data_IF_454845532721
#
_entry.id   IF_454845532721
#
_cell.length_a   1.000
_cell.length_b   1.000
_cell.length_c   1.000
_cell.angle_alpha   90.00
_cell.angle_beta   90.00
_cell.angle_gamma   90.00
#
_symmetry.space_group_name_H-M   'P 1'
#
loop_
_entity.id
_entity.type
_entity.pdbx_description
1 polymer ?
#
# COMPACT_ATOMS: atom_id res chain seq x y z
N UNK A 1 15.41 -8.46 15.43
CA UNK A 1 14.60 -9.26 14.60
C UNK A 1 15.18 -9.85 13.84
N UNK A 2 15.82 -10.80 13.57
CA UNK A 2 16.61 -11.80 12.97
C UNK A 2 16.35 -13.04 12.71
N UNK A 3 15.48 -13.58 13.91
CA UNK A 3 15.46 -15.01 14.33
C UNK A 3 14.48 -16.03 12.82
N UNK A 4 13.18 -15.40 12.47
CA UNK A 4 12.33 -15.83 11.85
C UNK A 4 12.53 -16.74 10.53
N UNK A 5 13.67 -15.53 10.05
CA UNK A 5 14.04 -16.24 8.68
C UNK A 5 15.37 -17.23 8.52
N UNK A 6 16.11 -17.42 9.64
CA UNK A 6 16.64 -18.19 10.05
C UNK A 6 16.62 -20.31 9.79
N UNK A 7 14.73 -19.82 10.34
CA UNK A 7 14.61 -21.49 10.26
C UNK A 7 13.76 -21.97 9.03
N UNK A 8 14.04 -21.19 8.33
CA UNK A 8 13.50 -21.59 7.16
C UNK A 8 14.41 -21.90 6.21
N UNK A 9 15.55 -22.55 6.74
CA UNK A 9 16.66 -22.77 5.63
C UNK A 9 16.99 -21.77 4.08
N UNK A 10 16.20 -20.56 4.60
CA UNK A 10 16.29 -20.10 3.04
C UNK A 10 18.22 -18.69 2.73
N UNK A 11 18.69 -18.71 3.94
CA UNK A 11 19.55 -18.15 3.92
C UNK A 11 20.82 -18.94 5.35
N UNK A 12 21.88 -19.10 4.34
CA UNK A 12 23.40 -19.50 4.84
C UNK A 12 23.87 -18.81 5.29
N UNK A 13 24.25 -18.91 7.05
CA UNK A 13 25.06 -18.22 7.99
C UNK A 13 24.84 -17.02 8.65
N UNK A 14 25.49 -16.12 9.16
CA UNK A 14 24.62 -15.42 10.13
C UNK A 14 24.47 -13.53 9.42
N UNK A 15 23.88 -13.44 8.59
CA UNK A 15 23.34 -12.45 8.09
C UNK A 15 23.22 -11.26 8.88
N UNK A 16 24.23 -10.11 9.56
CA UNK A 16 23.93 -8.99 10.16
C UNK A 16 22.41 -8.52 9.36
N UNK A 17 21.73 -7.66 10.42
CA UNK A 17 20.61 -6.82 10.20
C UNK A 17 21.08 -5.32 8.44
N UNK A 18 22.04 -5.36 8.93
CA UNK A 18 22.52 -3.85 8.20
C UNK A 18 23.06 -4.58 6.96
N UNK A 19 23.53 -6.05 7.18
CA UNK A 19 23.83 -6.54 5.77
C UNK A 19 22.64 -7.21 4.48
N UNK A 20 21.94 -7.16 5.80
CA UNK A 20 20.57 -7.62 5.02
C UNK A 20 19.75 -6.73 4.02
N UNK A 21 19.49 -5.36 5.33
CA UNK A 21 18.91 -4.08 4.47
C UNK A 21 19.60 -3.78 3.75
N UNK A 22 20.91 -3.70 3.16
CA UNK A 22 21.47 -3.34 1.77
C UNK A 22 21.54 -4.51 0.68
N UNK A 23 21.26 -5.84 1.05
CA UNK A 23 21.18 -6.69 0.03
C UNK A 23 20.11 -6.35 -0.31
N UNK A 24 18.28 -6.35 0.63
CA UNK A 24 17.13 -6.41 0.24
C UNK A 24 17.16 -4.57 -0.66
N UNK A 25 17.95 -3.56 -0.67
CA UNK A 25 18.15 -2.20 -0.97
C UNK A 25 18.49 -2.81 -3.06
N UNK A 26 19.79 -3.07 -2.50
CA UNK A 26 20.24 -3.93 -3.98
C UNK A 26 19.33 -4.28 -4.92
N UNK A 27 18.45 -5.52 -4.08
CA UNK A 27 17.42 -6.03 -5.01
C UNK A 27 16.05 -5.55 -4.94
N UNK A 28 16.00 -3.70 -4.58
CA UNK A 28 14.79 -3.46 -5.02
C UNK A 28 13.98 -3.45 -6.50
N UNK A 29 14.53 -3.14 -7.44
CA UNK A 29 14.31 -3.44 -8.40
C UNK A 29 13.21 -4.92 -9.05
N UNK A 30 14.26 -5.94 -8.62
CA UNK A 30 14.01 -7.03 -9.18
C UNK A 30 12.80 -7.63 -8.03
N UNK A 31 12.50 -7.12 -7.16
CA UNK A 31 11.29 -7.08 -6.22
C UNK A 31 10.09 -6.35 -7.05
N UNK A 32 10.00 -5.22 -7.61
CA UNK A 32 9.42 -4.63 -8.25
C UNK A 32 9.19 -5.19 -9.72
N UNK A 33 10.18 -5.84 -10.26
CA UNK A 33 10.01 -7.07 -11.46
C UNK A 33 8.80 -7.79 -11.36
N UNK A 34 9.32 -8.58 -10.22
CA UNK A 34 8.26 -9.91 -9.81
C UNK A 34 7.10 -9.74 -9.04
N UNK A 35 6.84 -8.40 -8.80
CA UNK A 35 5.49 -8.17 -8.41
C UNK A 35 4.46 -7.71 -9.23
N UNK A 36 5.36 -7.13 -10.19
CA UNK A 36 4.19 -6.67 -11.81
C UNK A 36 4.21 -8.19 -12.52
N UNK A 37 5.19 -8.99 -12.61
CA UNK A 37 4.84 -10.46 -13.07
C UNK A 37 3.96 -11.08 -12.27
N UNK A 38 3.91 -11.15 -10.87
CA UNK A 38 2.86 -11.88 -9.97
C UNK A 38 1.27 -10.93 -10.25
N UNK A 39 1.27 -9.59 -10.47
CA UNK A 39 0.11 -8.92 -11.04
C UNK A 39 -0.05 -9.49 -12.47
N UNK A 40 0.59 -9.41 -13.45
CA UNK A 40 -0.24 -10.20 -14.45
C UNK A 40 -0.42 -11.46 -14.74
N UNK A 41 0.10 -12.10 -13.87
CA UNK A 41 -0.80 -13.50 -13.76
C UNK A 41 -1.92 -13.74 -13.36
N UNK A 42 -2.08 -13.04 -12.46
CA UNK A 42 -3.20 -12.89 -12.13
C UNK A 42 -4.54 -12.02 -12.41
N UNK A 43 -4.08 -10.80 -13.69
CA UNK A 43 -4.72 -10.40 -14.21
C UNK A 43 -6.24 -10.49 -14.97
N UNK A 44 -6.24 -11.98 -15.58
CA UNK A 44 -7.76 -12.70 -15.47
C UNK A 44 -8.61 -12.94 -14.53
N UNK A 45 -9.01 -12.35 -13.30
CA UNK A 45 -9.92 -12.37 -12.58
C UNK A 45 -10.61 -11.27 -12.85
N UNK A 46 -12.18 -11.15 -12.43
CA UNK A 46 -12.94 -10.43 -12.53
C UNK A 46 -13.66 -9.56 -11.15
N UNK A 47 -12.69 -10.03 -10.04
CA UNK A 47 -13.21 -9.86 -8.51
C UNK A 47 -11.82 -9.25 -7.85
N UNK A 48 -11.91 -7.67 -6.85
CA UNK A 48 -11.04 -7.26 -6.67
C UNK A 48 -11.30 -6.92 -5.41
N UNK A 49 -10.42 -6.80 -3.84
CA UNK A 49 -10.85 -5.73 -2.88
C UNK A 49 -9.32 -4.26 -2.84
N UNK A 50 -10.37 -3.59 -2.75
CA UNK A 50 -9.06 -2.24 -2.10
C UNK A 50 -9.14 -2.19 -0.79
N UNK A 51 -8.13 -2.40 -0.14
CA UNK A 51 -7.62 -1.80 1.31
C UNK A 51 -6.62 -0.86 1.48
N UNK A 52 -6.75 0.16 2.46
CA UNK A 52 -5.61 0.99 2.70
C UNK A 52 -5.17 0.74 4.32
N UNK A 53 -3.59 0.70 4.39
CA UNK A 53 -3.21 0.32 5.77
C UNK A 53 -2.20 1.68 5.71
N UNK A 54 -2.11 2.68 7.70
CA UNK A 54 -0.97 3.32 7.42
C UNK A 54 0.46 2.33 7.73
N UNK A 55 1.04 2.99 7.02
CA UNK A 55 2.77 2.91 7.34
C UNK A 55 3.38 3.94 7.92
N UNK A 56 3.49 3.45 9.60
CA UNK A 56 4.11 4.85 9.90
C UNK A 56 5.68 4.45 10.34
N UNK A 57 6.58 5.55 9.86
CA UNK A 57 7.44 5.45 10.22
C UNK A 57 7.97 6.40 11.92
N UNK A 58 6.87 6.98 12.68
CA UNK A 58 7.04 7.31 13.74
C UNK A 58 6.02 8.27 14.04
N UNK A 59 5.82 8.20 15.44
CA UNK A 59 4.69 8.84 16.02
C UNK A 59 4.86 10.27 15.82
N UNK A 60 3.46 10.65 15.38
CA UNK A 60 3.87 12.74 14.90
C UNK A 60 4.47 13.33 15.79
N UNK A 61 4.90 13.86 17.07
CA UNK A 61 5.28 13.83 18.24
C UNK A 61 7.21 13.92 17.82
N UNK A 62 7.16 12.73 17.10
CA UNK A 62 8.49 12.74 16.74
C UNK A 62 9.11 12.93 15.27
N UNK A 63 8.15 13.62 14.52
CA UNK A 63 8.19 13.76 13.10
C UNK A 63 9.01 14.75 12.80
N UNK A 64 9.42 16.01 13.73
CA UNK A 64 10.52 17.22 13.50
C UNK A 64 11.82 16.65 13.63
N UNK A 65 11.87 15.54 14.69
CA UNK A 65 13.73 14.96 14.22
C UNK A 65 13.65 13.91 13.51
N UNK A 66 13.00 13.30 12.30
CA UNK A 66 13.40 12.48 11.31
C UNK A 66 13.69 13.37 10.09
N UNK A 67 15.11 12.70 10.09
CA UNK A 67 16.33 13.66 8.62
C UNK A 67 15.25 13.18 7.55
N UNK A 68 14.88 11.85 6.84
CA UNK A 68 14.44 11.47 5.98
C UNK A 68 13.35 11.81 4.79
N UNK A 69 12.25 12.26 5.63
CA UNK A 69 11.26 12.56 5.26
C UNK A 69 10.64 13.82 6.26
N UNK A 70 10.43 14.89 5.42
CA UNK A 70 9.96 16.56 6.01
C UNK A 70 8.77 16.32 5.10
N UNK A 71 7.90 16.81 5.63
CA UNK A 71 6.54 17.43 5.19
C UNK A 71 5.24 17.17 6.13
N UNK A 72 4.26 18.42 5.49
CA UNK A 72 3.11 17.90 6.42
C UNK A 72 2.36 17.19 5.79
N UNK A 73 2.81 16.52 4.71
CA UNK A 73 1.90 15.96 3.54
C UNK A 73 2.02 14.01 4.40
N UNK A 74 3.42 14.75 5.16
CA UNK A 74 2.98 12.79 5.66
C UNK A 74 2.45 12.72 7.43
N UNK A 75 1.90 13.50 7.52
CA UNK A 75 1.49 13.50 8.71
C UNK A 75 -0.77 13.02 8.38
N UNK A 76 -0.34 11.56 8.87
CA UNK A 76 -1.69 11.20 9.00
C UNK A 76 -2.81 10.38 10.37
N UNK A 77 -3.68 10.21 10.07
CA UNK A 77 -5.08 9.63 11.11
C UNK A 77 -5.22 8.30 10.93
N UNK A 78 -4.72 7.93 11.80
CA UNK A 78 -5.62 5.87 12.25
C UNK A 78 -6.72 5.92 12.93
N UNK A 79 -7.53 5.92 12.56
CA UNK A 79 -9.05 6.00 13.20
C UNK A 79 -9.09 4.22 13.94
N UNK A 80 -8.49 3.03 13.51
CA UNK A 80 -8.54 2.22 14.29
C UNK A 80 -7.78 2.56 15.82
N UNK A 81 -6.76 3.10 15.65
CA UNK A 81 -5.77 3.51 16.66
C UNK A 81 -6.01 4.80 17.46
N UNK A 82 -6.90 5.48 16.66
CA UNK A 82 -7.43 6.75 17.29
C UNK A 82 -6.08 7.81 17.57
N UNK A 83 -5.40 7.88 16.72
CA UNK A 83 -3.98 7.80 16.68
C UNK A 83 -2.88 8.96 15.98
N UNK A 84 -2.70 10.01 15.57
CA UNK A 84 -2.03 10.83 14.59
C UNK A 84 -0.49 9.76 14.73
N UNK A 85 -0.25 9.99 13.18
CA UNK A 85 1.29 9.09 13.17
C UNK A 85 1.89 10.05 11.47
N UNK A 86 2.90 9.93 11.59
CA UNK A 86 4.15 10.09 10.41
C UNK A 86 4.70 9.30 9.55
N UNK A 87 4.48 9.19 8.09
CA UNK A 87 4.44 8.20 7.60
C UNK A 87 4.06 8.07 6.26
N UNK A 88 3.75 7.09 6.04
CA UNK A 88 2.80 6.86 4.36
C UNK A 88 1.54 5.74 4.87
N UNK A 89 1.04 6.20 3.50
CA UNK A 89 -0.50 5.18 3.82
C UNK A 89 -0.04 3.99 2.27
N UNK A 90 0.11 3.08 2.35
CA UNK A 90 0.04 1.61 1.65
C UNK A 90 -1.73 1.45 1.18
N UNK A 91 -2.02 1.57 -0.31
CA UNK A 91 -3.15 1.24 -0.78
C UNK A 91 -2.80 -0.57 -1.79
N UNK A 92 -3.81 -0.96 -1.06
CA UNK A 92 -3.26 -2.54 -1.73
C UNK A 92 -4.62 -2.89 -2.39
N UNK A 93 -4.78 -3.42 -3.71
CA UNK A 93 -5.52 -4.50 -4.58
C UNK A 93 -5.03 -5.64 -4.81
N UNK A 94 -5.91 -6.48 -4.03
CA UNK A 94 -6.38 -7.74 -3.97
C UNK A 94 -7.00 -8.44 -4.74
N UNK A 95 -6.68 -10.24 -5.28
CA UNK A 95 -7.61 -11.19 -5.39
C UNK A 95 -9.04 -11.60 -3.84
N UNK A 96 -9.82 -12.07 -4.39
CA UNK A 96 -10.69 -12.90 -3.04
C UNK A 96 -9.39 -14.00 -2.33
N UNK A 97 -8.31 -14.32 -3.15
CA UNK A 97 -7.42 -15.16 -2.60
C UNK A 97 -6.18 -14.87 -2.14
N UNK A 98 -6.12 -12.85 -1.88
CA UNK A 98 -5.11 -12.83 -0.95
C UNK A 98 -4.20 -12.11 -1.80
N UNK A 99 -4.11 -12.46 -3.39
CA UNK A 99 -3.26 -12.29 -4.48
C UNK A 99 -3.39 -10.96 -4.69
N UNK A 100 -1.84 -10.09 -4.33
CA UNK A 100 -1.49 -8.90 -4.80
C UNK A 100 -1.85 -8.48 -6.54
N UNK A 101 -2.72 -7.72 -6.71
CA UNK A 101 -3.00 -7.04 -8.06
C UNK A 101 -1.89 -6.21 -8.26
N UNK A 102 -2.33 -4.84 -7.71
CA UNK A 102 -1.82 -3.43 -7.57
C UNK A 102 -1.65 -2.63 -6.38
N UNK A 103 -0.46 -1.86 -6.18
CA UNK A 103 -0.54 -1.12 -5.07
C UNK A 103 0.35 0.09 -4.93
N UNK A 104 0.08 1.23 -4.75
CA UNK A 104 0.67 2.54 -4.42
C UNK A 104 0.66 2.79 -3.06
N UNK A 105 2.29 3.80 -2.95
CA UNK A 105 2.66 4.11 -1.45
C UNK A 105 2.57 5.53 -1.49
N UNK A 106 1.75 6.23 -1.30
CA UNK A 106 1.83 7.90 -0.96
C UNK A 106 1.91 8.54 0.32
N UNK A 107 1.91 9.46 0.91
CA UNK A 107 2.28 10.47 2.06
C UNK A 107 0.85 10.01 2.68
N UNK A 108 1.12 10.28 3.97
CA UNK A 108 -0.19 9.83 5.07
C UNK A 108 -1.30 11.10 4.85
N UNK A 109 -1.31 12.08 4.59
CA UNK A 109 -2.17 13.33 4.35
C UNK A 109 -2.51 13.02 3.20
N UNK A 110 -2.48 12.17 2.15
CA UNK A 110 -2.95 11.93 0.74
C UNK A 110 -4.29 11.89 0.51
N UNK A 111 -5.24 12.30 0.11
CA UNK A 111 -6.83 11.81 -0.34
C UNK A 111 -6.79 10.17 -1.02
N UNK A 112 -7.58 9.74 -0.65
CA UNK A 112 -7.82 8.72 -1.14
C UNK A 112 -8.56 8.19 -2.83
N UNK A 113 -9.05 9.46 -3.13
CA UNK A 113 -9.20 9.54 -4.50
C UNK A 113 -8.35 9.57 -5.67
N UNK A 114 -7.37 9.91 -5.28
CA UNK A 114 -5.98 10.08 -6.66
C UNK A 114 -5.33 8.94 -7.16
N UNK A 115 -5.04 7.58 -5.93
CA UNK A 115 -4.17 6.76 -6.00
C UNK A 115 -5.38 5.85 -6.25
N UNK A 116 -6.71 6.29 -5.52
CA UNK A 116 -7.76 5.16 -6.63
C UNK A 116 -7.56 5.12 -8.07
N UNK A 117 -8.33 6.34 -8.35
CA UNK A 117 -8.12 6.09 -10.02
C UNK A 117 -7.00 5.36 -10.83
N UNK A 118 -5.86 5.69 -10.42
CA UNK A 118 -4.37 5.14 -11.03
C UNK A 118 -4.81 3.66 -10.44
N UNK A 119 -4.81 3.57 -9.47
CA UNK A 119 -4.86 1.59 -9.12
C UNK A 119 -6.20 1.13 -9.85
N UNK A 120 -7.08 1.83 -10.35
CA UNK A 120 -7.92 0.98 -11.20
C UNK A 120 -7.43 0.73 -12.60
N UNK A 121 -6.93 2.10 -13.06
CA UNK A 121 -6.79 2.24 -14.58
C UNK A 121 -5.65 0.64 -14.78
N UNK A 122 -5.20 0.00 -13.60
CA UNK A 122 -4.02 -0.90 -13.99
C UNK A 122 -4.40 -2.65 -13.78
N UNK A 123 -5.80 -2.33 -13.59
CA UNK A 123 -6.86 -3.56 -13.48
C UNK A 123 -7.67 -3.65 -14.80
N UNK A 124 -7.90 -5.01 -15.24
CA UNK A 124 -8.35 -5.79 -16.22
C UNK A 124 -9.85 -5.19 -16.66
N UNK A 125 -10.23 -4.31 -17.37
CA UNK A 125 -11.68 -4.37 -18.41
C UNK A 125 -12.99 -4.48 -17.84
N UNK A 126 -13.81 -4.07 -17.01
CA UNK A 126 -14.81 -4.49 -16.54
C UNK A 126 -14.54 -5.46 -14.99
N UNK A 127 -13.07 -5.31 -14.47
CA UNK A 127 -13.28 -5.76 -13.19
C UNK A 127 -14.42 -4.99 -11.86
N UNK A 128 -14.63 -5.92 -10.97
CA UNK A 128 -15.29 -5.36 -9.93
C UNK A 128 -14.44 -5.17 -8.72
N UNK A 129 -14.55 -3.82 -7.97
CA UNK A 129 -13.42 -3.68 -7.02
C UNK A 129 -14.43 -3.19 -5.58
N UNK A 130 -14.34 -4.06 -4.71
CA UNK A 130 -14.88 -4.07 -3.57
C UNK A 130 -13.49 -3.04 -2.39
N UNK A 131 -14.08 -2.09 -1.88
CA UNK A 131 -14.11 -1.36 -0.68
C UNK A 131 -14.60 -1.50 0.12
N UNK A 132 -13.88 -0.60 1.17
CA UNK A 132 -14.23 -0.29 2.72
C UNK A 132 -15.24 0.97 2.70
N UNK A 133 -16.70 0.94 3.29
CA UNK A 133 -17.57 2.09 3.54
C UNK A 133 -17.03 3.63 3.52
N UNK A 134 -15.59 3.26 4.07
CA UNK A 134 -15.00 4.36 4.41
C UNK A 134 -14.49 5.00 3.44
N UNK A 135 -14.10 4.33 2.53
CA UNK A 135 -13.31 4.78 1.62
C UNK A 135 -14.25 4.95 -0.04
N UNK A 136 -15.27 4.27 0.16
CA UNK A 136 -16.51 4.07 -0.50
C UNK A 136 -16.98 5.66 -0.11
N UNK A 137 -17.39 6.06 0.82
CA UNK A 137 -18.58 7.49 1.04
C UNK A 137 -17.60 8.54 1.45
N UNK A 138 -16.37 8.11 1.46
CA UNK A 138 -15.07 9.61 0.78
C UNK A 138 -15.07 9.81 -0.56
N UNK A 139 -15.23 9.05 -1.63
CA UNK A 139 -15.35 8.70 -3.43
C UNK A 139 -16.73 9.51 -3.27
N UNK A 140 -17.59 8.86 -2.77
CA UNK A 140 -18.75 9.83 -3.70
C UNK A 140 -18.89 11.43 -3.07
N UNK A 141 -19.08 11.98 -2.10
CA UNK A 141 -18.93 13.38 -1.54
C UNK A 141 -18.30 14.34 -2.60
N UNK A 142 -17.45 14.11 -2.70
CA UNK A 142 -16.74 14.45 -4.09
C UNK A 142 -17.43 14.45 -5.09
N UNK A 143 -17.86 13.52 -5.62
CA UNK A 143 -18.16 13.14 -7.52
C UNK A 143 -19.53 13.65 -7.39
N UNK A 144 -20.29 14.62 -6.75
CA UNK A 144 -21.46 15.01 -6.93
C UNK A 144 -21.48 15.92 -8.08
N UNK A 145 -20.38 16.29 -8.99
CA UNK A 145 -20.92 16.61 -10.29
C UNK A 145 -20.82 15.75 -11.67
N UNK A 146 -20.79 14.55 -11.64
CA UNK A 146 -21.07 13.25 -12.26
C UNK A 146 -21.47 12.33 -11.78
N UNK A 147 -22.40 12.01 -12.27
CA UNK A 147 -23.45 10.91 -11.92
C UNK A 147 -23.01 9.30 -11.89
N UNK A 148 -22.49 8.37 -11.35
CA UNK A 148 -21.98 7.31 -11.59
C UNK A 148 -22.94 6.52 -11.97
N UNK A 149 -22.90 5.76 -13.46
CA UNK A 149 -24.12 4.83 -14.00
C UNK A 149 -23.78 3.34 -13.29
N UNK A 150 -24.29 3.12 -11.96
CA UNK A 150 -24.72 1.32 -11.61
C UNK A 150 -25.53 1.05 -12.05
N UNK A 151 -25.68 -0.44 -13.11
CA UNK A 151 -26.36 -0.91 -13.34
C UNK A 151 -26.61 -2.24 -12.34
#
# INVERSE_FOLDING_TARGET
>A
MSAPLRGTGYLSGPLSVSRFNRRLHRLAHWFAVLLDRLGEAFAGRAIFILDSMPVPVCRRARAGRFRKVRGAEYCGYCAAKKGQFFGWRLYLVVTPEGIRASFDLLPAAFHDLTPMHELMERLPSGACVYADKATIARTMRRGSKGRPAFG
#
